data_IF_213642849428
#
_entry.id   IF_213642849428
#
_cell.length_a   1.000
_cell.length_b   1.000
_cell.length_c   1.000
_cell.angle_alpha   90.00
_cell.angle_beta   90.00
_cell.angle_gamma   90.00
#
_symmetry.space_group_name_H-M   'P 1'
#
loop_
_entity.id
_entity.type
_entity.pdbx_description
1 polymer ?
#
# COMPACT_ATOMS: atom_id res chain seq x y z
N UNK A 1 -30.42 -31.53 38.88
CA UNK A 1 -29.12 -30.93 38.84
C UNK A 1 -29.02 -30.97 37.54
N UNK A 2 -28.90 -29.93 36.71
CA UNK A 2 -28.85 -29.39 35.66
C UNK A 2 -27.80 -27.81 35.60
N UNK A 3 -26.96 -28.14 34.52
CA UNK A 3 -25.81 -27.08 34.01
C UNK A 3 -24.61 -27.50 34.71
N UNK A 4 -24.06 -28.84 34.54
CA UNK A 4 -22.45 -28.29 33.70
C UNK A 4 -22.77 -27.64 32.17
N UNK A 5 -22.72 -26.26 32.80
CA UNK A 5 -22.89 -25.40 31.42
C UNK A 5 -21.22 -25.85 30.82
N UNK A 6 -21.38 -26.55 29.67
CA UNK A 6 -20.34 -26.81 29.02
C UNK A 6 -20.03 -24.79 28.41
N UNK A 7 -19.29 -24.42 29.51
CA UNK A 7 -18.67 -23.12 28.63
C UNK A 7 -17.99 -23.79 27.57
N UNK A 8 -18.55 -23.98 26.32
CA UNK A 8 -17.59 -24.79 25.07
C UNK A 8 -16.10 -23.60 25.10
N UNK A 9 -15.29 -24.06 25.28
CA UNK A 9 -13.88 -23.31 25.45
C UNK A 9 -13.72 -23.37 24.07
N UNK A 10 -13.23 -21.74 23.30
CA UNK A 10 -13.29 -21.96 21.75
C UNK A 10 -11.87 -22.73 21.66
N UNK A 11 -10.95 -23.31 22.07
CA UNK A 11 -10.24 -24.84 21.92
C UNK A 11 -10.81 -25.81 21.55
N UNK A 12 -12.47 -26.00 22.28
CA UNK A 12 -12.96 -27.15 21.72
C UNK A 12 -13.52 -27.15 20.78
N UNK A 13 -13.65 -26.11 19.98
CA UNK A 13 -14.59 -25.75 18.78
C UNK A 13 -13.19 -27.09 17.57
N UNK A 14 -13.55 -27.44 16.46
CA UNK A 14 -12.63 -27.50 15.27
C UNK A 14 -12.22 -26.33 14.76
N UNK A 15 -10.87 -26.97 14.42
CA UNK A 15 -10.03 -25.82 13.45
C UNK A 15 -10.92 -24.94 12.98
N UNK A 16 -11.71 -25.76 11.62
CA UNK A 16 -12.71 -24.81 10.51
C UNK A 16 -13.22 -24.03 10.95
N UNK A 17 -13.91 -24.08 12.21
CA UNK A 17 -14.62 -22.83 12.74
C UNK A 17 -13.90 -21.95 13.68
N UNK A 18 -12.37 -21.98 13.98
CA UNK A 18 -11.99 -21.33 14.71
C UNK A 18 -11.46 -20.12 13.48
N UNK A 19 -11.38 -20.82 13.00
CA UNK A 19 -10.43 -20.01 11.46
C UNK A 19 -11.52 -19.42 11.00
N UNK A 20 -12.88 -19.51 10.66
CA UNK A 20 -14.04 -18.69 9.90
C UNK A 20 -13.96 -17.56 11.92
N UNK A 21 -14.13 -17.78 12.66
CA UNK A 21 -14.28 -17.39 14.25
C UNK A 21 -13.14 -16.03 13.60
N UNK A 22 -11.63 -16.56 13.20
CA UNK A 22 -10.83 -15.48 13.29
C UNK A 22 -10.77 -14.30 12.03
N UNK A 23 -10.81 -15.41 10.67
CA UNK A 23 -11.76 -13.78 9.75
C UNK A 23 -12.94 -13.31 9.92
N UNK A 24 -14.05 -13.69 10.79
CA UNK A 24 -14.80 -12.74 11.40
C UNK A 24 -14.33 -11.37 12.48
N UNK A 25 -13.59 -11.85 13.06
CA UNK A 25 -12.65 -10.59 14.00
C UNK A 25 -11.94 -9.83 13.95
N UNK A 26 -11.42 -10.80 12.55
CA UNK A 26 -10.31 -9.57 11.66
C UNK A 26 -11.34 -8.97 10.55
N UNK A 27 -12.38 -8.92 10.41
CA UNK A 27 -12.92 -7.58 9.68
C UNK A 27 -13.46 -6.71 10.71
N UNK A 28 -12.66 -5.65 10.51
CA UNK A 28 -12.70 -4.48 11.47
C UNK A 28 -12.99 -3.50 11.13
N UNK A 29 -13.13 -1.89 11.53
CA UNK A 29 -13.47 -0.58 10.71
C UNK A 29 -12.44 -0.14 9.78
N UNK A 30 -10.61 -0.56 10.79
CA UNK A 30 -9.47 -0.26 9.99
C UNK A 30 -9.52 -1.32 8.63
N UNK A 31 -9.22 -0.34 8.03
CA UNK A 31 -9.10 -1.26 6.35
C UNK A 31 -7.61 -1.71 5.99
N UNK A 32 -7.65 -3.52 6.32
CA UNK A 32 -6.30 -3.65 5.41
C UNK A 32 -5.10 -2.85 5.22
N UNK A 33 -5.70 -2.34 4.33
CA UNK A 33 -4.87 -0.91 3.10
C UNK A 33 -4.40 -0.28 4.12
N UNK A 34 -4.48 -0.26 5.54
CA UNK A 34 -4.20 1.23 6.52
C UNK A 34 -2.81 0.25 7.40
N UNK A 35 -3.01 -0.95 7.53
CA UNK A 35 -1.75 -1.44 8.11
C UNK A 35 -0.54 -0.56 8.57
N UNK A 36 -0.40 -1.17 7.02
CA UNK A 36 1.37 -0.16 6.93
C UNK A 36 1.85 0.69 6.93
N UNK A 37 0.23 2.01 6.44
CA UNK A 37 1.13 2.83 6.56
C UNK A 37 1.21 3.40 8.41
N UNK A 38 0.26 3.38 9.26
CA UNK A 38 0.36 2.97 10.95
C UNK A 38 1.93 2.64 11.42
N UNK A 39 2.06 1.65 10.54
CA UNK A 39 3.21 0.74 10.90
C UNK A 39 4.40 1.69 10.89
N UNK A 40 4.57 2.53 9.48
CA UNK A 40 5.90 3.84 9.19
C UNK A 40 5.50 4.81 10.20
N UNK A 41 4.20 5.35 10.01
CA UNK A 41 3.98 6.30 11.23
C UNK A 41 4.66 6.42 12.69
N UNK A 42 3.98 5.07 13.54
CA UNK A 42 4.65 4.62 14.29
C UNK A 42 6.38 4.74 14.20
N UNK A 43 6.85 3.81 13.32
CA UNK A 43 8.61 3.59 13.51
C UNK A 43 8.90 5.01 13.31
N UNK A 44 8.67 6.18 12.57
CA UNK A 44 8.75 7.99 12.65
C UNK A 44 8.21 8.13 14.24
N UNK A 45 8.03 7.96 14.67
CA UNK A 45 7.49 8.41 16.10
C UNK A 45 8.96 8.23 17.18
N UNK A 46 8.91 7.05 16.67
CA UNK A 46 9.91 6.28 17.88
C UNK A 46 11.43 6.78 17.38
N UNK A 47 11.75 6.73 16.30
CA UNK A 47 12.78 7.38 15.61
C UNK A 47 12.65 8.90 16.11
N UNK A 48 11.68 9.67 16.12
CA UNK A 48 12.16 11.25 16.40
C UNK A 48 12.14 11.16 18.40
N UNK A 49 11.17 10.62 18.69
CA UNK A 49 10.64 10.66 20.61
C UNK A 49 11.28 9.24 21.02
N UNK A 50 12.86 8.99 20.94
CA UNK A 50 13.40 8.02 21.43
C UNK A 50 13.07 8.07 23.37
N UNK A 51 11.89 7.67 23.71
CA UNK A 51 11.87 7.18 24.93
C UNK A 51 12.01 6.18 25.86
N UNK A 52 12.18 6.26 26.75
CA UNK A 52 12.87 4.80 27.59
C UNK A 52 11.29 4.66 28.47
N UNK A 53 10.18 5.14 28.09
CA UNK A 53 8.61 4.75 28.37
C UNK A 53 7.88 5.42 27.41
N UNK A 54 6.95 4.37 26.67
CA UNK A 54 6.42 4.65 25.73
C UNK A 54 4.94 5.81 25.68
N UNK A 55 5.62 6.41 24.43
CA UNK A 55 4.46 6.63 24.25
C UNK A 55 3.43 6.11 23.50
N UNK A 56 2.24 6.54 23.78
CA UNK A 56 1.32 6.02 23.34
C UNK A 56 0.49 7.41 22.38
N UNK A 57 0.81 6.73 20.65
CA UNK A 57 0.20 7.25 19.63
C UNK A 57 -0.91 7.12 20.01
N UNK A 58 -2.00 8.26 20.44
CA UNK A 58 -3.76 7.79 19.94
C UNK A 58 -4.17 8.00 18.31
N UNK A 59 -3.98 7.19 17.91
CA UNK A 59 -5.05 7.26 16.37
C UNK A 59 -6.18 7.94 16.53
N UNK A 60 -5.94 9.41 16.62
CA UNK A 60 -7.80 10.42 16.03
C UNK A 60 -8.34 9.56 15.31
N UNK A 61 -9.21 8.55 14.99
CA UNK A 61 -10.34 8.86 13.68
C UNK A 61 -10.83 9.52 13.02
N UNK A 62 -10.97 10.81 13.94
CA UNK A 62 -11.59 11.84 12.96
C UNK A 62 -10.39 12.90 12.31
N UNK A 63 -9.40 12.37 12.21
CA UNK A 63 -7.92 13.20 11.38
C UNK A 63 -8.11 12.50 10.25
N UNK A 64 -8.85 11.73 9.80
CA UNK A 64 -10.32 10.33 8.62
C UNK A 64 -10.90 11.20 8.22
N UNK A 65 -10.10 11.84 7.08
CA UNK A 65 -11.63 12.30 6.09
C UNK A 65 -12.50 13.28 5.56
N UNK A 66 -12.15 14.34 6.09
CA UNK A 66 -12.76 15.75 6.06
C UNK A 66 -12.01 17.34 5.15
N UNK A 67 -10.95 15.67 4.30
CA UNK A 67 -10.56 16.41 2.48
C UNK A 67 -10.95 15.82 1.69
N UNK A 68 -12.45 15.73 1.35
CA UNK A 68 -13.16 15.44 -0.23
C UNK A 68 -12.77 14.20 -0.76
N UNK A 69 -12.63 13.32 -0.24
CA UNK A 69 -12.62 11.95 -0.78
C UNK A 69 -13.59 12.40 -2.49
N UNK A 70 -13.03 12.64 -3.22
CA UNK A 70 -13.38 12.67 -4.80
C UNK A 70 -12.71 11.41 -5.27
N UNK A 71 -12.54 10.36 -4.41
CA UNK A 71 -11.98 8.99 -4.74
C UNK A 71 -13.25 8.31 -4.99
N UNK A 72 -14.15 8.66 -5.81
CA UNK A 72 -14.93 7.48 -6.54
C UNK A 72 -14.20 5.96 -6.15
N UNK A 73 -14.38 5.16 -4.94
CA UNK A 73 -13.99 3.94 -5.37
C UNK A 73 -15.19 2.75 -6.30
N UNK A 74 -15.27 2.87 -7.51
CA UNK A 74 -15.28 1.96 -8.24
C UNK A 74 -14.54 0.78 -8.52
N UNK A 75 -14.19 0.19 -7.33
CA UNK A 75 -13.26 -1.49 -7.43
C UNK A 75 -14.42 -2.11 -7.64
N UNK A 76 -15.19 -2.48 -8.31
CA UNK A 76 -16.08 -2.97 -9.11
C UNK A 76 -15.28 -4.50 -9.84
N UNK A 77 -14.44 -5.35 -8.91
CA UNK A 77 -13.88 -6.48 -9.46
C UNK A 77 -15.30 -7.42 -10.17
N UNK A 78 -15.79 -7.12 -11.25
CA UNK A 78 -16.46 -8.37 -11.60
C UNK A 78 -16.00 -9.13 -12.44
N UNK A 79 -15.80 -10.61 -11.53
CA UNK A 79 -15.51 -11.89 -12.27
C UNK A 79 -16.68 -12.37 -13.17
N UNK A 80 -16.59 -12.33 -14.25
CA UNK A 80 -17.68 -13.17 -14.83
C UNK A 80 -16.71 -13.56 -16.40
N UNK A 81 -16.17 -14.52 -16.38
CA UNK A 81 -16.42 -15.89 -17.63
C UNK A 81 -17.60 -16.37 -17.67
N UNK A 82 -17.81 -16.23 -19.36
CA UNK A 82 -17.97 -17.19 -20.03
C UNK A 82 -19.04 -16.96 -21.07
N UNK A 83 -18.30 -17.10 -22.18
CA UNK A 83 -19.42 -18.05 -23.45
C UNK A 83 -20.33 -16.81 -24.52
N UNK A 84 -19.92 -16.70 -25.70
CA UNK A 84 -21.47 -16.70 -26.84
C UNK A 84 -21.70 -15.38 -27.15
N UNK A 85 -20.91 -14.91 -28.09
CA UNK A 85 -21.23 -15.07 -29.76
C UNK A 85 -22.44 -14.47 -30.38
N UNK A 86 -21.97 -12.84 -30.76
CA UNK A 86 -22.38 -12.77 -32.56
C UNK A 86 -21.74 -11.55 -32.91
N UNK A 87 -21.76 -11.94 -34.67
CA UNK A 87 -21.58 -9.84 -35.13
C UNK A 87 -23.05 -9.44 -35.04
N UNK A 88 -22.75 -7.54 -35.20
CA UNK A 88 -22.84 -7.30 -36.30
C UNK A 88 -22.44 -6.23 -36.73
N UNK A 89 -21.69 -5.26 -37.92
CA UNK A 89 -21.64 -4.38 -38.21
C UNK A 89 -22.37 -2.70 -37.56
N UNK A 90 -21.72 -1.83 -37.71
CA UNK A 90 -22.59 -0.54 -38.16
C UNK A 90 -21.25 0.49 -37.85
N UNK A 91 -20.73 1.60 -38.61
CA UNK A 91 -20.52 2.53 -38.18
C UNK A 91 -21.59 3.88 -37.81
N UNK A 92 -20.98 4.90 -37.21
CA UNK A 92 -21.50 6.20 -37.50
C UNK A 92 -20.21 7.45 -36.82
N UNK A 93 -19.28 7.72 -37.90
CA UNK A 93 -19.21 9.27 -37.54
C UNK A 93 -19.96 10.18 -36.84
N UNK A 94 -19.12 10.65 -35.63
CA UNK A 94 -19.46 12.95 -35.79
C UNK A 94 -18.60 13.10 -35.27
N UNK A 95 -17.52 14.35 -35.98
CA UNK A 95 -16.69 15.59 -35.72
C UNK A 95 -17.31 16.40 -34.58
N UNK A 96 -16.43 17.12 -34.24
CA UNK A 96 -15.93 18.46 -34.06
C UNK A 96 -16.85 18.93 -32.85
N UNK A 97 -16.21 19.78 -31.88
CA UNK A 97 -16.08 20.82 -31.66
C UNK A 97 -14.63 21.39 -30.81
N UNK A 98 -14.09 22.66 -31.50
CA UNK A 98 -13.08 23.35 -30.98
C UNK A 98 -13.79 24.39 -29.89
N UNK A 99 -12.36 24.75 -29.17
CA UNK A 99 -12.69 26.05 -28.70
C UNK A 99 -13.14 26.26 -27.35
N UNK A 100 -12.66 26.88 -25.64
CA UNK A 100 -12.60 28.46 -25.51
C UNK A 100 -11.65 28.13 -24.36
N UNK A 101 -11.01 29.38 -23.99
CA UNK A 101 -9.98 29.65 -23.60
C UNK A 101 -10.90 30.07 -22.30
N UNK A 102 -9.64 31.01 -21.21
CA UNK A 102 -9.60 31.46 -19.90
C UNK A 102 -10.15 31.13 -18.82
N UNK A 103 -8.93 31.16 -17.79
CA UNK A 103 -7.82 32.03 -17.44
C UNK A 103 -8.44 33.62 -16.82
N UNK A 104 -8.35 33.14 -15.01
CA UNK A 104 -8.38 33.84 -13.66
C UNK A 104 -8.11 33.09 -12.33
N UNK A 105 -7.05 33.18 -11.67
CA UNK A 105 -6.35 34.19 -11.27
C UNK A 105 -7.07 35.16 -9.93
N UNK A 106 -7.32 34.31 -9.40
CA UNK A 106 -7.65 35.31 -8.29
C UNK A 106 -7.23 34.64 -6.71
N UNK A 107 -6.11 35.01 -5.65
CA UNK A 107 -5.75 34.88 -4.80
C UNK A 107 -6.43 35.86 -3.62
N UNK A 108 -6.79 35.18 -2.51
CA UNK A 108 -7.13 36.33 -1.41
C UNK A 108 -6.42 35.59 -0.27
N UNK A 109 -5.53 36.52 0.84
CA UNK A 109 -4.96 36.31 1.87
C UNK A 109 -6.10 36.77 2.59
N UNK A 110 -6.29 36.59 3.70
CA UNK A 110 -7.42 37.03 4.67
C UNK A 110 -6.22 36.81 6.52
N UNK A 111 -5.55 37.71 6.45
CA UNK A 111 -4.87 37.90 7.98
C UNK A 111 -5.70 38.93 8.96
N UNK A 112 -5.23 38.59 10.10
CA UNK A 112 -6.29 39.81 11.12
C UNK A 112 -7.26 38.94 11.78
N UNK A 113 -7.56 38.70 12.60
CA UNK A 113 -6.99 39.06 14.27
C UNK A 113 -7.59 39.55 15.35
N UNK A 114 -8.22 39.61 16.19
CA UNK A 114 -8.37 40.10 17.26
C UNK A 114 -8.34 39.45 18.79
N UNK A 115 -7.92 40.65 19.53
CA UNK A 115 -7.31 40.29 21.31
C UNK A 115 -8.85 40.34 22.20
N UNK A 116 -8.07 39.85 23.23
CA UNK A 116 -8.26 39.92 24.54
C UNK A 116 -10.19 39.95 24.96
N UNK A 117 -10.27 39.00 26.39
CA UNK A 117 -10.39 39.26 27.60
C UNK A 117 -10.17 38.63 29.01
N UNK A 118 -9.77 39.45 29.64
CA UNK A 118 -8.82 38.87 30.99
C UNK A 118 -9.94 38.28 32.26
N UNK A 119 -9.10 37.64 32.86
CA UNK A 119 -9.48 37.54 34.31
C UNK A 119 -10.79 37.08 35.34
N UNK A 120 -10.59 36.22 35.79
CA UNK A 120 -10.07 35.97 37.13
C UNK A 120 -10.13 35.30 37.93
N UNK A 121 -9.69 33.82 38.34
CA UNK A 121 -10.13 32.99 39.91
C UNK A 121 -9.65 31.93 39.98
N UNK A 122 -8.49 32.11 40.88
CA UNK A 122 -7.02 31.33 41.60
C UNK A 122 -8.19 30.29 42.43
N UNK A 123 -7.53 29.21 41.96
CA UNK A 123 -8.12 27.78 42.76
C UNK A 123 -6.32 27.18 43.18
N UNK A 124 -5.63 27.22 43.81
CA UNK A 124 -4.26 26.89 44.41
C UNK A 124 -4.13 25.02 44.79
N UNK A 125 -4.25 24.40 44.15
CA UNK A 125 -4.04 23.19 44.86
C UNK A 125 -2.86 22.23 43.97
N UNK A 126 -1.48 22.20 44.14
CA UNK A 126 -0.29 21.57 44.61
C UNK A 126 0.15 21.06 43.65
N UNK A 127 1.62 21.11 43.46
CA UNK A 127 2.53 20.71 42.57
C UNK A 127 2.42 19.29 41.96
N UNK A 128 1.63 19.50 40.77
CA UNK A 128 1.90 18.45 39.92
C UNK A 128 3.14 19.07 39.09
N UNK A 129 4.52 18.46 38.85
CA UNK A 129 6.11 19.08 37.90
C UNK A 129 5.14 18.55 36.56
N UNK A 130 5.21 19.83 35.86
CA UNK A 130 5.17 20.52 34.64
C UNK A 130 5.52 19.04 33.26
N UNK A 131 4.70 17.72 33.58
CA UNK A 131 5.25 17.06 32.40
C UNK A 131 4.78 18.22 31.10
N UNK A 132 5.81 18.19 30.09
CA UNK A 132 5.29 18.91 29.34
C UNK A 132 4.09 18.92 28.12
N UNK A 133 3.59 19.54 28.31
CA UNK A 133 2.27 19.43 27.16
C UNK A 133 2.85 18.86 25.97
N UNK A 134 2.92 18.30 25.39
CA UNK A 134 2.88 17.85 23.99
C UNK A 134 2.08 17.84 23.42
N UNK A 135 1.70 18.94 22.72
CA UNK A 135 0.74 19.24 22.04
C UNK A 135 0.73 17.84 20.71
N UNK A 136 -0.32 17.38 20.41
CA UNK A 136 0.03 16.40 19.49
C UNK A 136 0.57 16.73 17.89
N UNK A 137 1.86 16.44 18.14
CA UNK A 137 2.65 16.48 16.95
C UNK A 137 1.70 15.29 15.85
N UNK A 138 1.56 16.68 14.91
CA UNK A 138 0.77 15.79 13.40
C UNK A 138 1.98 14.54 13.01
N UNK A 139 1.43 13.69 12.89
CA UNK A 139 2.44 12.88 12.24
C UNK A 139 2.57 12.80 10.73
N UNK A 140 3.36 12.56 10.13
CA UNK A 140 4.19 13.37 8.84
C UNK A 140 3.02 12.93 7.49
N UNK A 141 2.58 13.63 6.99
CA UNK A 141 1.47 13.20 6.02
C UNK A 141 1.86 12.42 4.90
N UNK A 142 3.47 11.88 4.73
CA UNK A 142 3.73 11.58 3.63
C UNK A 142 3.66 10.02 4.00
N UNK A 143 3.13 9.10 4.78
CA UNK A 143 2.85 7.98 4.73
C UNK A 143 1.69 7.72 4.66
N UNK A 144 0.76 9.08 4.31
CA UNK A 144 -0.68 8.34 3.48
C UNK A 144 -0.29 7.88 1.86
N UNK A 145 0.52 7.90 1.48
CA UNK A 145 0.81 7.50 0.28
C UNK A 145 0.96 5.95 -0.20
N UNK A 146 1.54 5.61 1.13
CA UNK A 146 1.91 4.05 1.56
C UNK A 146 0.65 2.82 0.63
N UNK A 147 -0.58 3.41 0.80
CA UNK A 147 -1.65 2.12 0.69
C UNK A 147 -1.60 2.09 -0.80
N UNK A 148 -1.42 2.61 -1.87
CA UNK A 148 -0.79 3.15 -3.63
C UNK A 148 -0.13 1.73 -3.82
N UNK A 149 1.02 1.70 -3.19
CA UNK A 149 1.96 0.67 -3.49
C UNK A 149 2.05 -0.72 -2.73
N UNK A 150 1.80 -0.52 -1.44
CA UNK A 150 2.49 -1.33 -0.86
C UNK A 150 1.07 -1.62 0.53
N UNK A 151 0.26 -2.79 0.65
CA UNK A 151 -0.19 -2.86 1.33
C UNK A 151 -0.92 -4.67 1.80
N UNK A 152 -1.79 -4.92 2.89
CA UNK A 152 -1.72 -6.05 3.42
C UNK A 152 -3.07 -6.45 3.07
N UNK A 153 -3.84 -7.58 2.66
CA UNK A 153 -5.20 -8.30 1.99
C UNK A 153 -5.46 -8.71 2.85
N UNK A 154 -4.83 -8.55 4.71
CA UNK A 154 -6.61 -9.09 5.89
C UNK A 154 -5.50 -8.11 6.87
N UNK A 155 -6.47 -8.17 8.09
CA UNK A 155 -6.35 -7.35 9.19
C UNK A 155 -6.10 -9.04 9.68
N UNK A 156 -5.07 -8.63 10.97
CA UNK A 156 -4.85 -9.65 12.20
C UNK A 156 -6.03 -9.51 12.99
N UNK A 157 -6.21 -10.76 13.65
CA UNK A 157 -7.11 -10.92 14.97
C UNK A 157 -6.92 -10.00 15.68
N UNK A 158 -7.67 -9.39 16.64
CA UNK A 158 -7.60 -9.04 17.90
C UNK A 158 -6.61 -9.42 18.67
N UNK A 159 -6.21 -8.09 19.38
CA UNK A 159 -4.95 -8.44 20.28
C UNK A 159 -5.46 -9.04 21.45
N UNK A 160 -7.00 -8.88 21.98
CA UNK A 160 -7.68 -9.70 22.98
C UNK A 160 -7.37 -11.22 22.94
N UNK A 161 -7.46 -12.00 21.42
CA UNK A 161 -7.71 -12.82 21.21
C UNK A 161 -5.63 -13.27 21.19
N UNK A 162 -5.09 -12.64 21.23
CA UNK A 162 -3.41 -13.06 21.69
C UNK A 162 -3.29 -13.06 22.85
N UNK A 163 -3.68 -12.07 23.70
CA UNK A 163 -3.96 -12.23 25.12
C UNK A 163 -4.92 -13.12 26.13
N UNK A 164 -5.74 -13.65 25.19
CA UNK A 164 -6.02 -15.12 26.33
C UNK A 164 -5.61 -16.05 26.52
N UNK A 165 -4.84 -17.08 25.79
CA UNK A 165 -3.60 -17.58 25.99
C UNK A 165 -2.99 -18.02 25.14
N UNK A 166 -1.65 -19.13 25.43
CA UNK A 166 -0.40 -19.32 24.18
C UNK A 166 -0.75 -19.96 23.11
N UNK A 167 -1.81 -20.90 22.99
CA UNK A 167 -2.00 -21.76 22.04
C UNK A 167 -3.05 -21.00 21.13
N UNK A 168 -4.02 -20.16 21.36
CA UNK A 168 -4.40 -19.34 21.01
C UNK A 168 -3.70 -18.07 20.18
N UNK A 169 -3.14 -17.63 20.48
CA UNK A 169 -2.11 -16.83 19.91
C UNK A 169 -1.39 -16.96 18.97
N UNK A 170 -0.44 -18.43 18.98
CA UNK A 170 0.30 -19.17 18.19
C UNK A 170 -0.84 -19.56 16.86
N UNK A 171 -1.91 -20.30 16.97
CA UNK A 171 -3.00 -20.77 15.76
C UNK A 171 -3.22 -19.51 15.44
N UNK A 172 -3.45 -18.42 16.05
CA UNK A 172 -4.42 -16.99 15.50
C UNK A 172 -3.33 -16.30 14.91
N UNK A 173 -2.31 -16.61 14.61
CA UNK A 173 -1.03 -15.76 14.35
C UNK A 173 -0.83 -16.24 13.14
N UNK A 174 -0.70 -17.71 13.19
CA UNK A 174 -0.64 -19.28 11.78
C UNK A 174 -0.99 -18.80 10.86
N UNK A 175 -2.78 -18.76 11.65
CA UNK A 175 -3.89 -18.75 10.16
C UNK A 175 -3.68 -17.27 9.78
N UNK A 176 -3.14 -16.17 10.67
CA UNK A 176 -3.32 -14.64 9.78
C UNK A 176 -2.22 -14.70 8.85
N UNK A 177 -0.99 -15.33 8.76
CA UNK A 177 0.00 -15.43 8.17
C UNK A 177 0.23 -16.41 7.24
N UNK A 178 -0.74 -17.39 7.74
CA UNK A 178 -1.09 -18.23 6.01
C UNK A 178 -2.14 -17.63 4.59
N UNK A 179 -3.22 -16.81 5.36
CA UNK A 179 -4.20 -15.93 4.84
C UNK A 179 -3.92 -14.92 4.17
N UNK A 180 -2.92 -14.02 4.81
CA UNK A 180 -2.44 -12.38 4.51
C UNK A 180 -1.43 -12.73 3.52
N UNK A 181 -1.69 -11.75 2.41
CA UNK A 181 -0.35 -11.20 1.36
C UNK A 181 -0.40 -9.90 1.29
N UNK A 182 1.19 -10.03 1.36
CA UNK A 182 1.99 -8.91 1.13
C UNK A 182 1.82 -7.91 -0.22
N UNK A 183 1.42 -7.22 -1.02
CA UNK A 183 0.65 -6.59 -2.11
C UNK A 183 1.87 -5.49 -2.33
N UNK A 184 2.58 -5.54 -3.23
CA UNK A 184 3.43 -4.57 -3.46
C UNK A 184 3.27 -4.20 -5.24
N UNK A 185 3.07 -2.99 -5.33
CA UNK A 185 2.38 -2.25 -6.57
C UNK A 185 4.31 -1.91 -6.93
N UNK A 186 4.66 -2.46 -7.53
CA UNK A 186 6.02 -2.08 -8.36
C UNK A 186 6.19 -0.96 -8.87
N UNK A 187 5.02 -0.80 -9.53
CA UNK A 187 5.51 -0.08 -10.73
C UNK A 187 4.43 1.58 -9.62
N UNK A 188 3.73 1.28 -9.11
CA UNK A 188 3.23 2.54 -8.33
C UNK A 188 3.57 3.71 -7.71
N UNK A 189 3.00 4.47 -7.49
CA UNK A 189 3.82 5.85 -7.59
C UNK A 189 5.81 5.93 -8.19
N UNK A 190 4.90 6.17 -9.06
CA UNK A 190 6.47 6.13 -10.43
C UNK A 190 7.48 7.23 -10.51
N UNK A 191 6.24 8.22 -10.14
CA UNK A 191 6.99 9.75 -9.74
C UNK A 191 7.61 10.37 -8.78
N UNK A 192 7.26 9.61 -7.28
CA UNK A 192 7.63 9.10 -6.03
C UNK A 192 8.61 8.42 -6.07
N UNK A 193 9.61 8.17 -6.57
CA UNK A 193 10.69 6.96 -6.58
C UNK A 193 11.86 7.12 -5.48
N UNK A 194 11.73 8.68 -4.49
CA UNK A 194 12.68 8.57 -3.44
C UNK A 194 12.05 8.29 -2.06
N UNK A 195 10.70 8.58 -2.30
CA UNK A 195 9.54 8.20 -1.41
C UNK A 195 9.45 6.42 -1.19
N UNK A 196 9.04 5.79 -2.34
CA UNK A 196 9.09 4.46 -2.49
C UNK A 196 10.13 3.61 -2.19
N UNK A 197 11.26 4.31 -2.86
CA UNK A 197 12.58 3.02 -2.21
C UNK A 197 12.47 3.26 -0.75
N UNK A 198 12.64 4.81 -0.19
CA UNK A 198 12.67 4.93 1.58
C UNK A 198 11.70 4.43 2.26
N UNK A 199 10.39 4.08 1.24
CA UNK A 199 9.04 2.77 1.98
C UNK A 199 9.97 1.67 2.30
N UNK A 200 10.70 0.81 1.25
CA UNK A 200 11.01 -0.69 1.10
C UNK A 200 11.95 -0.31 1.96
N UNK A 201 12.79 0.11 2.07
CA UNK A 201 14.50 0.46 2.03
C UNK A 201 14.25 0.43 3.96
N UNK A 202 13.14 1.27 4.81
CA UNK A 202 12.50 1.43 5.94
C UNK A 202 12.26 -0.26 6.55
N UNK A 203 11.35 -0.83 5.32
CA UNK A 203 11.29 -2.47 5.75
C UNK A 203 12.07 -3.25 5.67
N UNK A 204 13.20 -3.32 4.84
CA UNK A 204 14.21 -4.17 4.90
C UNK A 204 15.00 -3.64 6.13
N UNK A 205 15.34 -2.75 6.53
CA UNK A 205 16.25 -2.35 7.40
C UNK A 205 15.86 -2.59 8.99
N UNK A 206 14.69 -2.63 9.22
CA UNK A 206 13.78 -3.26 10.27
C UNK A 206 13.66 -5.11 10.36
N UNK A 207 12.98 -5.65 8.96
CA UNK A 207 14.16 -7.29 9.38
C UNK A 207 15.60 -7.26 9.35
N UNK A 208 16.17 -6.31 9.05
CA UNK A 208 17.75 -6.87 9.18
C UNK A 208 17.58 -6.56 10.50
N UNK A 209 17.39 -5.83 11.36
CA UNK A 209 17.70 -5.37 13.21
C UNK A 209 16.58 -6.15 13.83
N UNK A 210 15.73 -6.56 13.13
CA UNK A 210 15.09 -7.68 14.01
C UNK A 210 15.82 -9.31 14.23
N UNK A 211 16.09 -9.55 13.14
CA UNK A 211 17.39 -10.65 13.10
C UNK A 211 18.36 -10.52 14.06
N UNK A 212 18.96 -9.30 13.85
CA UNK A 212 20.06 -8.96 15.26
C UNK A 212 19.96 -8.96 16.58
N UNK A 213 18.30 -9.44 16.96
CA UNK A 213 18.17 -9.35 18.87
C UNK A 213 17.90 -8.07 19.03
N UNK A 214 17.78 -7.09 18.52
CA UNK A 214 17.35 -5.64 18.92
C UNK A 214 15.76 -5.75 18.84
N UNK A 215 15.67 -4.97 20.23
CA UNK A 215 14.23 -5.42 21.28
C UNK A 215 13.18 -4.48 20.53
N UNK A 216 13.24 -4.04 19.64
CA UNK A 216 12.85 -3.06 19.05
C UNK A 216 12.02 -3.28 17.44
N UNK A 217 13.07 -4.38 17.08
CA UNK A 217 12.87 -4.92 15.78
C UNK A 217 11.08 -5.33 14.85
N UNK A 218 10.72 -4.79 15.47
CA UNK A 218 9.28 -5.33 13.91
C UNK A 218 9.34 -4.84 13.05
N UNK A 219 9.51 -6.12 11.83
CA UNK A 219 9.32 -5.75 10.51
C UNK A 219 8.10 -6.76 10.31
N UNK A 220 7.32 -6.09 9.59
CA UNK A 220 6.30 -6.76 8.46
C UNK A 220 6.93 -7.83 7.95
N UNK A 221 7.65 -7.49 7.60
CA UNK A 221 8.49 -8.71 6.45
C UNK A 221 8.61 -9.94 7.51
N UNK A 222 8.76 -10.04 8.50
CA UNK A 222 9.41 -11.39 9.40
C UNK A 222 8.69 -12.19 8.99
N UNK A 223 7.28 -12.32 9.28
CA UNK A 223 6.19 -13.34 9.25
C UNK A 223 5.47 -13.64 8.11
N UNK A 224 5.83 -12.78 6.79
CA UNK A 224 5.09 -12.73 5.39
C UNK A 224 5.34 -13.94 4.87
N UNK A 225 3.99 -14.54 4.43
CA UNK A 225 4.23 -16.25 3.79
C UNK A 225 4.32 -16.13 2.29
N UNK A 226 2.83 -14.81 2.47
CA UNK A 226 2.86 -14.74 0.74
C UNK A 226 2.96 -13.12 0.28
N UNK A 227 3.74 -13.37 -1.12
CA UNK A 227 3.46 -11.56 -1.73
C UNK A 227 2.96 -11.55 -3.12
N UNK A 228 2.22 -10.79 -3.35
CA UNK A 228 1.28 -10.33 -4.40
C UNK A 228 2.43 -9.30 -5.28
N UNK A 229 3.14 -9.33 -6.44
CA UNK A 229 4.14 -7.74 -6.80
C UNK A 229 3.34 -7.84 -8.38
N UNK A 230 2.96 -6.09 -8.62
CA UNK A 230 2.25 -5.91 -9.76
C UNK A 230 3.46 -4.95 -10.56
N UNK A 231 3.34 -5.20 -11.71
CA UNK A 231 4.17 -4.67 -12.51
C UNK A 231 3.48 -4.00 -13.54
N UNK A 232 2.89 -2.89 -14.09
CA UNK A 232 2.43 -2.22 -14.69
C UNK A 232 2.74 -1.84 -16.09
N UNK A 233 3.18 -2.18 -17.46
CA UNK A 233 4.04 -1.26 -18.20
C UNK A 233 3.27 -1.09 -19.49
N UNK A 234 4.03 -0.17 -20.02
CA UNK A 234 3.46 0.30 -21.84
C UNK A 234 4.80 0.12 -22.13
N UNK A 235 4.56 -0.60 -23.19
CA UNK A 235 5.95 -0.68 -23.87
C UNK A 235 5.53 -0.15 -25.72
N UNK A 236 4.45 0.01 -25.27
CA UNK A 236 4.09 0.50 -26.94
C UNK A 236 4.02 1.97 -27.25
N UNK A 237 3.92 2.36 -25.64
CA UNK A 237 3.78 3.98 -25.64
C UNK A 237 4.96 4.53 -25.44
N UNK A 238 5.75 3.77 -24.51
CA UNK A 238 7.43 4.04 -24.51
C UNK A 238 8.55 4.42 -25.67
N UNK A 239 7.50 2.98 -26.24
CA UNK A 239 9.15 3.13 -27.65
C UNK A 239 8.57 4.10 -28.69
N UNK A 240 7.20 4.69 -28.60
CA UNK A 240 6.61 5.67 -29.25
C UNK A 240 6.72 7.03 -29.68
N UNK A 241 7.57 7.35 -28.04
CA UNK A 241 8.96 8.70 -27.87
C UNK A 241 9.72 8.79 -28.59
N UNK A 242 9.51 9.71 -29.48
CA UNK A 242 10.82 10.04 -30.35
C UNK A 242 12.09 10.83 -29.65
N UNK A 243 11.83 10.99 -28.72
CA UNK A 243 13.07 11.87 -27.50
C UNK A 243 13.97 10.54 -27.51
N UNK A 244 13.59 9.43 -27.07
CA UNK A 244 14.65 8.06 -27.00
C UNK A 244 14.30 8.55 -25.22
N UNK A 245 14.18 9.49 -24.51
CA UNK A 245 14.45 9.89 -22.93
C UNK A 245 13.45 8.66 -22.14
N UNK A 246 12.60 8.36 -22.64
CA UNK A 246 11.74 7.43 -21.92
C UNK A 246 12.00 6.02 -22.38
N UNK A 247 12.66 5.60 -23.57
CA UNK A 247 13.32 4.47 -23.34
C UNK A 247 14.72 4.44 -23.06
N UNK A 248 15.15 5.35 -22.55
CA UNK A 248 16.11 5.22 -21.57
C UNK A 248 16.72 4.85 -20.09
N UNK A 249 15.67 5.54 -19.84
CA UNK A 249 15.32 6.29 -17.98
C UNK A 249 14.26 5.19 -17.70
N UNK A 250 12.97 4.82 -18.09
CA UNK A 250 12.09 4.17 -17.06
C UNK A 250 12.57 2.91 -16.95
N UNK A 251 12.52 2.48 -18.58
CA UNK A 251 13.53 0.74 -17.98
C UNK A 251 14.61 0.44 -16.80
N UNK A 252 15.15 1.62 -16.95
CA UNK A 252 16.62 1.25 -15.82
C UNK A 252 15.65 1.52 -14.86
N UNK A 253 15.18 2.76 -14.59
CA UNK A 253 13.70 2.71 -13.24
C UNK A 253 13.33 1.38 -13.13
N UNK A 254 12.64 0.47 -13.70
CA UNK A 254 11.60 -0.31 -13.59
C UNK A 254 12.84 -1.94 -12.75
N UNK A 255 14.04 -1.61 -13.64
CA UNK A 255 14.67 -2.78 -13.22
C UNK A 255 15.51 -2.18 -12.08
N UNK A 256 15.59 -1.32 -11.54
CA UNK A 256 16.13 -0.73 -9.96
C UNK A 256 14.59 -1.45 -9.01
N UNK A 257 13.66 -0.63 -9.60
CA UNK A 257 12.35 -1.37 -8.27
C UNK A 257 12.37 -2.78 -8.23
N UNK A 258 12.46 -3.49 -9.47
CA UNK A 258 12.57 -4.93 -9.54
C UNK A 258 13.25 -5.83 -8.47
N UNK A 259 14.50 -4.84 -9.09
CA UNK A 259 15.95 -5.44 -7.69
C UNK A 259 15.40 -5.20 -5.98
N UNK A 260 14.90 -3.94 -6.03
CA UNK A 260 14.49 -3.29 -4.28
C UNK A 260 13.20 -4.35 -3.85
N UNK A 261 12.08 -4.67 -4.61
CA UNK A 261 11.14 -5.82 -4.47
C UNK A 261 11.91 -6.88 -4.32
N UNK A 262 12.54 -7.45 -4.89
CA UNK A 262 13.64 -8.52 -4.50
C UNK A 262 14.56 -8.87 -3.60
N UNK A 263 14.96 -7.50 -3.57
CA UNK A 263 15.46 -7.50 -1.66
C UNK A 263 14.82 -7.62 -0.79
N UNK A 264 14.07 -6.76 -0.37
CA UNK A 264 12.24 -6.66 0.58
C UNK A 264 12.02 -8.15 0.67
N UNK A 265 11.87 -9.04 -0.44
CA UNK A 265 11.33 -10.26 -0.71
C UNK A 265 12.55 -11.39 0.17
N UNK A 266 13.56 -11.09 -0.36
CA UNK A 266 14.27 -11.68 0.56
C UNK A 266 15.05 -12.13 1.73
N UNK A 267 14.46 -10.85 2.39
CA UNK A 267 14.60 -10.65 3.76
C UNK A 267 13.30 -11.39 4.77
N UNK A 268 12.30 -11.77 3.89
CA UNK A 268 11.35 -12.17 4.14
C UNK A 268 11.24 -13.78 4.52
N UNK A 269 11.98 -13.99 5.42
CA UNK A 269 12.35 -15.12 5.97
C UNK A 269 11.59 -16.69 6.14
N UNK A 270 9.94 -16.32 6.13
CA UNK A 270 8.75 -17.65 6.62
C UNK A 270 7.99 -17.08 4.87
N UNK A 271 8.24 -15.98 3.78
CA UNK A 271 8.22 -16.15 2.09
C UNK A 271 8.57 -17.43 1.46
N UNK A 272 6.72 -18.35 1.01
CA UNK A 272 6.65 -19.67 0.21
C UNK A 272 6.45 -18.90 -0.72
N UNK A 273 5.34 -18.28 -0.90
CA UNK A 273 4.72 -17.86 -2.29
C UNK A 273 4.96 -16.51 -2.68
N UNK A 274 4.67 -16.05 -3.91
CA UNK A 274 4.98 -15.40 -4.71
C UNK A 274 4.59 -14.85 -6.34
N UNK A 275 2.96 -14.55 -6.02
CA UNK A 275 2.57 -14.07 -7.22
C UNK A 275 2.91 -12.81 -8.04
N UNK A 276 3.27 -12.79 -9.37
CA UNK A 276 3.93 -11.89 -9.89
C UNK A 276 2.50 -11.39 -11.31
N UNK A 277 2.02 -10.37 -11.22
CA UNK A 277 1.28 -9.92 -12.18
C UNK A 277 1.92 -9.14 -13.05
N UNK A 278 2.27 -9.11 -14.37
CA UNK A 278 3.06 -8.40 -15.68
C UNK A 278 1.90 -8.19 -15.93
N UNK A 279 1.87 -6.91 -16.59
CA UNK A 279 0.80 -6.13 -17.27
C UNK A 279 1.37 -5.04 -18.22
N UNK A 280 1.59 -5.60 -19.42
CA UNK A 280 2.29 -4.66 -20.49
C UNK A 280 1.55 -4.80 -21.95
N UNK A 281 1.50 -3.36 -22.48
CA UNK A 281 0.72 -3.41 -23.94
C UNK A 281 1.40 -3.89 -25.60
N UNK A 282 2.60 -4.76 -24.69
CA UNK A 282 3.55 -5.17 -26.09
C UNK A 282 3.68 -6.76 -25.55
N UNK A 283 3.55 -7.85 -26.70
CA UNK A 283 4.14 -8.91 -26.42
C UNK A 283 4.69 -9.50 -27.60
N UNK A 284 6.33 -8.80 -27.49
CA UNK A 284 7.26 -9.04 -28.53
C UNK A 284 8.35 -9.25 -27.95
N UNK A 285 9.32 -10.26 -28.71
CA UNK A 285 10.97 -10.18 -27.89
C UNK A 285 11.93 -9.43 -27.06
N UNK A 286 11.35 -7.83 -27.62
CA UNK A 286 11.81 -6.68 -27.06
C UNK A 286 11.29 -6.61 -25.27
N UNK A 287 10.06 -6.45 -25.32
CA UNK A 287 8.75 -6.72 -24.18
C UNK A 287 9.47 -7.82 -23.36
N UNK A 288 9.20 -8.89 -24.02
CA UNK A 288 9.78 -10.34 -23.43
C UNK A 288 11.02 -10.11 -22.34
N UNK A 289 12.31 -9.66 -23.60
CA UNK A 289 13.35 -9.65 -22.74
C UNK A 289 13.69 -8.76 -21.71
N UNK A 290 12.70 -7.73 -21.55
CA UNK A 290 12.60 -6.98 -20.81
C UNK A 290 11.82 -7.45 -19.34
N UNK A 291 11.15 -8.12 -19.67
CA UNK A 291 10.13 -8.62 -17.86
C UNK A 291 11.48 -9.83 -17.85
N UNK A 292 12.09 -9.95 -18.74
CA UNK A 292 12.68 -11.19 -17.89
C UNK A 292 14.24 -11.06 -17.57
N UNK A 293 14.89 -9.60 -17.90
CA UNK A 293 15.57 -8.87 -16.96
C UNK A 293 15.13 -8.46 -15.57
N UNK A 294 14.00 -8.00 -15.59
CA UNK A 294 13.45 -7.34 -14.58
C UNK A 294 12.74 -8.41 -13.09
N UNK A 295 12.56 -9.43 -14.08
CA UNK A 295 12.06 -10.66 -13.22
C UNK A 295 13.15 -11.80 -12.83
N UNK A 296 14.38 -11.78 -13.59
CA UNK A 296 15.43 -12.56 -13.10
C UNK A 296 15.96 -13.00 -11.56
N UNK A 297 16.32 -11.35 -10.89
CA UNK A 297 16.55 -12.22 -9.46
C UNK A 297 16.02 -12.59 -8.70
N UNK A 298 14.55 -12.67 -8.86
CA UNK A 298 13.33 -13.63 -8.03
C UNK A 298 13.04 -14.80 -8.04
N UNK A 299 14.18 -15.46 -9.27
CA UNK A 299 14.23 -17.09 -9.44
C UNK A 299 15.27 -17.22 -8.21
N UNK A 300 15.58 -16.29 -7.56
CA UNK A 300 16.82 -16.79 -6.59
C UNK A 300 15.85 -17.09 -5.00
N UNK A 301 14.52 -16.27 -5.01
CA UNK A 301 13.94 -16.48 -3.84
C UNK A 301 13.49 -17.82 -3.13
N UNK A 302 13.70 -18.31 -2.01
CA UNK A 302 13.58 -19.35 -1.27
C UNK A 302 11.62 -19.57 -1.38
N UNK A 303 11.14 -19.22 -2.56
CA UNK A 303 9.95 -19.73 -2.41
C UNK A 303 9.39 -19.81 -3.81
N UNK A 304 8.30 -20.46 -4.07
CA UNK A 304 7.28 -20.82 -5.27
C UNK A 304 6.68 -19.24 -6.02
N UNK A 305 7.53 -18.99 -7.38
CA UNK A 305 7.07 -18.06 -7.78
C UNK A 305 6.30 -18.70 -9.19
N UNK A 306 5.60 -17.77 -9.46
CA UNK A 306 3.96 -17.84 -10.46
C UNK A 306 3.98 -16.19 -11.21
N UNK A 307 4.03 -16.35 -12.52
CA UNK A 307 3.84 -15.43 -13.37
C UNK A 307 2.41 -15.52 -13.69
N UNK A 308 1.88 -14.21 -13.55
CA UNK A 308 0.72 -13.98 -14.33
C UNK A 308 0.95 -12.98 -15.71
N UNK A 309 0.70 -13.42 -16.82
CA UNK A 309 1.15 -12.25 -18.19
C UNK A 309 -0.51 -11.19 -17.99
N UNK A 310 -0.61 -10.14 -18.75
CA UNK A 310 -1.80 -9.74 -18.71
C UNK A 310 -1.22 -8.56 -19.93
N UNK A 311 -1.43 -9.45 -20.92
CA UNK A 311 -1.02 -8.17 -22.16
C UNK A 311 -2.22 -7.71 -23.19
N UNK A 312 -2.48 -6.02 -23.26
CA UNK A 312 -3.06 -5.07 -24.48
C UNK A 312 -2.98 -5.63 -25.70
N UNK A 313 -3.96 -5.61 -26.60
CA UNK A 313 -3.91 -6.06 -28.18
C UNK A 313 -3.34 -4.25 -28.52
N UNK A 314 -1.86 -4.67 -29.27
CA UNK A 314 -1.07 -3.69 -29.88
C UNK A 314 -1.57 -2.51 -30.10
N UNK A 315 -2.79 -2.76 -30.86
CA UNK A 315 -3.56 -1.67 -31.65
C UNK A 315 -4.85 -0.90 -30.96
N UNK A 316 -5.11 -1.59 -29.51
CA UNK A 316 -5.99 -0.90 -28.65
C UNK A 316 -5.35 -0.09 -27.55
N UNK A 317 -5.80 1.21 -26.87
CA UNK A 317 -5.51 1.86 -26.07
C UNK A 317 -5.95 1.61 -24.85
N UNK A 318 -5.38 1.26 -23.75
CA UNK A 318 -5.96 0.82 -22.68
C UNK A 318 -6.81 2.57 -22.05
N UNK A 319 -7.84 1.72 -21.87
CA UNK A 319 -9.26 2.72 -21.23
C UNK A 319 -8.35 3.31 -19.95
N UNK A 320 -8.86 5.11 -19.92
CA UNK A 320 -8.16 5.72 -19.04
C UNK A 320 -8.92 5.05 -17.88
N UNK A 321 -9.57 4.46 -17.11
CA UNK A 321 -10.00 4.18 -15.72
C UNK A 321 -9.31 2.48 -15.32
N UNK A 322 -9.19 1.75 -16.42
CA UNK A 322 -7.94 0.76 -16.30
C UNK A 322 -6.65 0.53 -15.50
N UNK A 323 -6.46 0.05 -15.14
CA UNK A 323 -4.71 -0.10 -14.47
C UNK A 323 -3.66 0.36 -15.30
N UNK A 324 -3.49 -0.01 -16.75
CA UNK A 324 -3.44 -0.07 -17.34
C UNK A 324 -3.02 1.18 -18.01
N UNK A 325 -4.14 2.14 -18.24
CA UNK A 325 -4.61 3.41 -19.00
C UNK A 325 -4.06 4.72 -17.56
N UNK A 326 -4.32 4.70 -16.46
CA UNK A 326 -4.19 5.12 -15.03
C UNK A 326 -2.67 5.36 -15.26
N UNK A 327 -1.90 3.81 -15.38
CA UNK A 327 -0.03 4.27 -15.38
C UNK A 327 0.28 4.77 -16.76
N UNK A 328 -0.37 4.70 -17.60
CA UNK A 328 -0.01 5.89 -18.80
C UNK A 328 -0.19 6.47 -19.06
N UNK A 329 -1.21 7.44 -18.27
CA UNK A 329 -1.37 9.10 -17.81
C UNK A 329 -0.02 9.64 -16.90
N UNK A 330 0.14 8.39 -15.62
CA UNK A 330 1.21 8.68 -14.82
C UNK A 330 2.63 8.64 -15.70
N UNK A 331 3.01 8.02 -16.65
CA UNK A 331 4.20 8.01 -17.11
C UNK A 331 4.38 9.38 -18.42
N UNK A 332 2.61 9.68 -18.83
CA UNK A 332 2.96 11.13 -19.67
C UNK A 332 3.22 12.32 -18.83
N UNK A 333 2.57 12.06 -17.61
CA UNK A 333 2.75 13.33 -16.42
C UNK A 333 3.96 13.40 -16.00
N UNK A 334 4.84 12.35 -15.65
CA UNK A 334 6.33 12.26 -15.65
C UNK A 334 6.96 12.91 -16.67
N UNK A 335 6.80 12.29 -17.98
CA UNK A 335 7.44 12.80 -19.23
C UNK A 335 6.88 13.97 -19.35
N UNK A 336 6.06 14.79 -19.18
CA UNK A 336 5.79 16.47 -19.29
C UNK A 336 6.01 16.99 -18.49
N UNK A 337 5.94 16.79 -17.13
CA UNK A 337 6.83 17.43 -15.79
C UNK A 337 7.78 17.12 -15.22
N UNK A 338 8.62 16.26 -15.74
CA UNK A 338 9.65 15.60 -15.59
C UNK A 338 9.84 14.98 -14.06
N UNK A 339 10.75 14.13 -13.39
CA UNK A 339 10.93 13.53 -12.26
C UNK A 339 10.82 14.23 -10.74
N UNK A 340 10.67 15.43 -10.79
CA UNK A 340 11.17 16.12 -9.80
C UNK A 340 10.25 16.95 -9.43
N UNK A 341 8.67 16.99 -9.80
CA UNK A 341 7.72 17.77 -9.79
C UNK A 341 6.79 17.19 -8.81
N UNK A 342 6.61 17.45 -7.78
CA UNK A 342 5.75 16.25 -6.23
C UNK A 342 4.53 16.89 -6.50
N UNK A 343 3.78 15.61 -6.57
CA UNK A 343 2.49 16.07 -6.85
C UNK A 343 2.24 15.56 -4.84
#
# INVERSE_FOLDING_TARGET
MAREEAVASLMSLPLELRHSIFEYLSAREIKPRKLLRYWFENEEVKWRYPTEGGVVVLFSDDDCDTERESLKDEDHEEDTDDENGRRDEEEQNIEGNEDEAQGTEDADEDQEGNEDNENEATWNHGNAEDLPSLSPERLHKKWRHIPHFLRLTHCPPPVDLFLACRQLNTEAKNWYYDVAALRINATGSFAHTKFWQEAMFKMINASIAAVEGSRDGFSPLNNIRKAEVTFVWDSTWIRKDNTGSSQAILPALLRQRGRVVYQALNEASKLHEVVIHWHDSAQDNEATNLKNDVLRPFNALSATIKVKEYYIAPDVEPKKRSIAGKRRLEFENIYYMGLDHPF
#
